data_IF_372014774876
#
_entry.id   IF_372014774876
#
_cell.length_a   1.000
_cell.length_b   1.000
_cell.length_c   1.000
_cell.angle_alpha   90.00
_cell.angle_beta   90.00
_cell.angle_gamma   90.00
#
_symmetry.space_group_name_H-M   'P 1'
#
loop_
_entity.id
_entity.type
_entity.pdbx_description
1 polymer ?
#
# COMPACT_ATOMS: atom_id res chain seq x y z
N UNK A 1 10.54 -10.91 -4.15
CA UNK A 1 9.41 -11.90 -3.07
C UNK A 1 8.28 -11.55 -3.61
N UNK A 2 7.60 -12.70 -3.28
CA UNK A 2 6.15 -12.87 -3.97
C UNK A 2 5.64 -12.95 -1.78
N UNK A 3 4.51 -11.78 -2.45
CA UNK A 3 3.69 -11.88 -0.85
C UNK A 3 2.38 -12.85 -1.23
N UNK A 4 2.41 -13.36 0.27
CA UNK A 4 0.66 -14.42 0.11
C UNK A 4 -0.43 -13.51 -0.47
N UNK A 5 -0.68 -12.18 -0.19
CA UNK A 5 -1.73 -11.98 -0.96
C UNK A 5 -1.79 -11.63 -2.49
N UNK A 6 -0.68 -11.99 -2.98
CA UNK A 6 -0.58 -11.95 -4.49
C UNK A 6 -1.38 -12.91 -5.69
N UNK A 7 -1.52 -14.45 -4.36
CA UNK A 7 -2.01 -15.25 -4.37
C UNK A 7 -3.69 -15.60 -3.66
N UNK A 8 -4.91 -14.54 -3.40
CA UNK A 8 -5.17 -14.61 -2.69
C UNK A 8 -6.27 -14.12 -3.68
N UNK A 9 -7.56 -14.56 -3.68
CA UNK A 9 -9.26 -14.15 -4.36
C UNK A 9 -8.91 -12.67 -3.84
N UNK A 10 -9.96 -11.96 -4.71
CA UNK A 10 -10.55 -10.57 -3.71
C UNK A 10 -11.01 -10.61 -2.62
N UNK A 11 -12.27 -11.70 -2.62
CA UNK A 11 -13.02 -11.76 -1.20
C UNK A 11 -12.43 -12.43 -0.69
N UNK A 12 -10.80 -13.18 0.04
CA UNK A 12 -10.17 -12.78 0.62
C UNK A 12 -8.97 -12.16 1.09
N UNK A 13 -8.94 -11.20 0.12
CA UNK A 13 -8.08 -9.83 0.62
C UNK A 13 -9.25 -9.19 1.35
N UNK A 14 -10.32 -8.88 1.10
CA UNK A 14 -11.32 -8.05 1.67
C UNK A 14 -11.41 -8.92 2.92
N UNK A 15 -11.49 -10.24 3.36
CA UNK A 15 -11.80 -10.88 4.27
C UNK A 15 -10.46 -10.53 5.03
N UNK A 16 -9.52 -10.74 5.03
CA UNK A 16 -8.19 -10.74 5.59
C UNK A 16 -7.90 -9.06 6.46
N UNK A 17 -8.42 -8.23 5.50
CA UNK A 17 -8.60 -6.78 5.66
C UNK A 17 -9.45 -6.77 6.97
N UNK A 18 -10.79 -6.96 6.98
CA UNK A 18 -11.88 -7.01 8.32
C UNK A 18 -11.56 -7.32 9.25
N UNK A 19 -10.81 -8.93 8.87
CA UNK A 19 -10.36 -9.81 10.12
C UNK A 19 -9.07 -8.60 11.13
N UNK A 20 -8.00 -7.98 10.24
CA UNK A 20 -7.09 -7.20 10.57
C UNK A 20 -8.27 -5.91 11.51
N UNK A 21 -9.20 -5.57 10.74
CA UNK A 21 -10.07 -3.98 11.26
C UNK A 21 -10.18 -4.38 13.00
N UNK A 22 -10.86 -6.00 12.68
CA UNK A 22 -11.05 -6.18 14.31
C UNK A 22 -10.24 -6.47 15.32
N UNK A 23 -9.17 -6.51 15.21
CA UNK A 23 -8.09 -7.51 15.59
C UNK A 23 -7.20 -6.16 15.39
N UNK A 24 -6.97 -4.74 15.24
CA UNK A 24 -6.15 -4.06 15.34
C UNK A 24 -5.33 -3.90 16.78
N UNK A 25 -6.20 -3.84 17.30
CA UNK A 25 -5.69 -2.90 19.39
C UNK A 25 -4.60 -4.60 19.41
N UNK A 26 -4.96 -5.96 19.02
CA UNK A 26 -4.25 -6.93 19.47
C UNK A 26 -2.88 -6.97 19.18
N UNK A 27 -3.15 -6.86 17.52
CA UNK A 27 -1.58 -6.61 16.39
C UNK A 27 -1.04 -5.57 16.55
N UNK A 28 -1.64 -4.45 17.20
CA UNK A 28 -0.63 -2.88 17.06
C UNK A 28 0.56 -3.12 18.17
N UNK A 29 0.41 -4.11 19.17
CA UNK A 29 1.59 -4.36 20.44
C UNK A 29 2.76 -4.77 19.83
N UNK A 30 2.72 -5.65 19.08
CA UNK A 30 3.77 -6.69 18.37
C UNK A 30 4.74 -5.31 17.59
N UNK A 31 5.53 -4.92 17.88
CA UNK A 31 6.97 -3.95 17.55
C UNK A 31 6.98 -5.10 15.74
N UNK A 32 8.13 -6.34 16.18
CA UNK A 32 8.81 -6.67 14.99
C UNK A 32 7.74 -7.41 14.38
N UNK A 33 6.62 -7.32 13.89
CA UNK A 33 5.76 -7.53 12.89
C UNK A 33 4.97 -6.87 12.03
N UNK A 34 5.31 -5.53 12.70
CA UNK A 34 4.34 -4.22 11.97
C UNK A 34 4.70 -3.98 10.72
N UNK A 35 6.22 -3.92 10.02
CA UNK A 35 6.68 -3.75 8.93
C UNK A 35 5.79 -5.18 7.78
N UNK A 36 5.81 -6.46 8.03
CA UNK A 36 5.59 -7.35 7.59
C UNK A 36 3.56 -6.90 7.16
N UNK A 37 2.98 -6.52 8.36
CA UNK A 37 1.52 -6.58 8.63
C UNK A 37 1.40 -5.50 7.49
N UNK A 38 1.96 -4.43 8.02
CA UNK A 38 2.16 -2.62 6.72
C UNK A 38 2.42 -3.70 5.14
N UNK A 39 3.19 -4.11 5.16
CA UNK A 39 3.43 -4.65 3.14
C UNK A 39 1.95 -5.28 3.08
N UNK A 40 1.58 -6.14 4.05
CA UNK A 40 0.54 -6.56 3.53
C UNK A 40 -0.52 -6.27 3.40
N UNK A 41 -0.80 -5.17 4.20
CA UNK A 41 -1.68 -4.14 4.00
C UNK A 41 -2.24 -3.21 2.64
N UNK A 42 -0.65 -2.95 2.45
CA UNK A 42 0.08 -1.88 1.28
C UNK A 42 -0.61 -2.53 -0.09
N UNK A 43 0.13 -3.67 -0.05
CA UNK A 43 -0.30 -5.05 -1.56
C UNK A 43 -1.51 -5.20 -1.24
N UNK A 44 -2.73 -5.09 -0.37
CA UNK A 44 -4.47 -5.72 -0.66
C UNK A 44 -4.40 -4.02 -1.03
N UNK A 45 -4.23 -2.84 -0.76
CA UNK A 45 -4.98 -1.80 -1.10
C UNK A 45 -4.41 -1.84 -2.63
N UNK A 46 -3.42 -1.98 -2.78
CA UNK A 46 -3.31 -1.63 -4.60
C UNK A 46 -4.13 -2.75 -5.19
N UNK A 47 -4.00 -4.05 -5.06
CA UNK A 47 -4.58 -5.31 -5.32
C UNK A 47 -6.07 -4.63 -5.86
N UNK A 48 -7.09 -4.62 -4.65
CA UNK A 48 -7.86 -3.92 -4.38
C UNK A 48 -8.17 -2.72 -5.08
N UNK A 49 -7.62 -1.76 -5.54
CA UNK A 49 -7.93 -0.73 -5.97
C UNK A 49 -7.51 -1.06 -7.42
N UNK A 50 -6.86 -1.87 -8.00
CA UNK A 50 -6.36 -1.98 -9.09
C UNK A 50 -7.61 -2.73 -9.69
N UNK A 51 -8.59 -3.84 -9.15
CA UNK A 51 -9.86 -4.53 -9.35
C UNK A 51 -11.09 -3.52 -9.29
N UNK A 52 -10.83 -2.26 -9.03
CA UNK A 52 -12.09 -0.93 -8.92
C UNK A 52 -12.66 -1.24 -7.96
N UNK A 53 -12.45 -1.96 -6.90
CA UNK A 53 -13.09 -2.27 -5.61
C UNK A 53 -12.56 -0.96 -4.75
N UNK A 54 -13.49 -0.07 -4.97
CA UNK A 54 -13.11 1.46 -4.44
C UNK A 54 -13.12 1.56 -2.70
N UNK A 55 -14.57 1.24 -2.54
CA UNK A 55 -14.92 1.12 -0.77
C UNK A 55 -14.06 -0.03 -0.24
N UNK A 56 -13.67 -1.07 -0.32
CA UNK A 56 -12.64 -1.72 0.18
C UNK A 56 -11.38 -1.43 -0.14
N UNK A 57 -10.44 -0.68 -0.93
CA UNK A 57 -9.52 -0.18 -1.09
C UNK A 57 -9.27 0.89 0.14
N UNK A 58 -10.29 1.76 0.00
CA UNK A 58 -10.59 3.05 1.15
C UNK A 58 -10.76 2.66 2.55
N UNK A 59 -11.44 1.20 3.00
CA UNK A 59 -10.94 0.69 4.21
C UNK A 59 -9.49 -0.04 4.13
N UNK A 60 -8.93 -0.75 3.19
CA UNK A 60 -7.44 -0.69 3.89
C UNK A 60 -6.83 0.70 3.80
N UNK A 61 -6.68 1.85 2.98
CA UNK A 61 -6.05 3.40 3.68
C UNK A 61 -6.40 3.30 4.75
N UNK A 62 -7.62 3.54 5.82
CA UNK A 62 -8.13 4.04 6.64
C UNK A 62 -7.20 2.94 8.02
N UNK A 63 -7.13 1.86 7.48
CA UNK A 63 -6.33 0.39 8.39
C UNK A 63 -5.05 0.84 8.31
N UNK A 64 -4.32 1.48 6.90
CA UNK A 64 -2.91 1.52 6.81
C UNK A 64 -2.82 3.09 7.77
N UNK A 65 -3.44 4.23 7.55
CA UNK A 65 -3.21 5.01 8.52
C UNK A 65 -3.66 4.66 10.03
N UNK A 66 -4.32 4.04 10.54
CA UNK A 66 -4.35 3.43 12.09
C UNK A 66 -2.73 2.97 12.41
N UNK A 67 -2.64 1.84 11.38
CA UNK A 67 -1.07 0.88 11.95
C UNK A 67 0.40 2.19 11.70
N UNK A 68 0.02 3.09 11.03
CA UNK A 68 1.13 4.02 10.77
C UNK A 68 1.06 4.86 11.45
N UNK A 69 -0.02 5.45 12.45
CA UNK A 69 0.09 6.58 13.21
C UNK A 69 0.79 6.44 14.55
N UNK A 70 1.88 7.61 14.68
CA UNK A 70 2.62 7.82 15.50
C UNK A 70 3.75 7.19 15.28
N UNK A 71 3.58 6.24 14.70
CA UNK A 71 5.14 5.83 13.81
C UNK A 71 6.30 7.05 13.01
N UNK A 72 7.15 6.87 13.33
CA UNK A 72 8.73 7.59 12.99
C UNK A 72 9.17 6.60 11.84
N UNK A 73 8.85 5.66 11.43
CA UNK A 73 8.79 5.13 10.50
C UNK A 73 9.17 5.54 9.17
N UNK A 74 9.73 5.89 8.50
CA UNK A 74 10.28 6.55 6.78
C UNK A 74 9.28 5.52 5.68
N UNK A 75 9.34 4.21 6.56
CA UNK A 75 9.29 3.15 5.15
C UNK A 75 7.84 2.89 5.26
N UNK A 76 6.94 2.65 6.35
CA UNK A 76 5.66 3.29 6.57
C UNK A 76 5.05 4.14 5.92
N UNK A 77 5.22 5.42 6.52
CA UNK A 77 5.09 6.27 5.76
C UNK A 77 4.97 6.84 3.92
N UNK A 78 6.11 6.30 3.36
CA UNK A 78 6.19 6.02 2.35
C UNK A 78 5.14 5.13 1.63
N UNK A 79 5.00 4.00 2.09
CA UNK A 79 3.98 2.79 1.52
C UNK A 79 2.98 3.39 1.36
N UNK A 80 2.09 4.56 2.85
CA UNK A 80 1.45 5.01 2.41
C UNK A 80 1.07 5.94 1.87
N UNK A 81 1.93 7.14 1.29
CA UNK A 81 2.05 7.20 0.34
C UNK A 81 1.78 6.96 -1.18
N UNK A 82 2.39 5.86 -1.47
CA UNK A 82 2.27 5.59 -2.65
C UNK A 82 1.07 4.62 -2.61
N UNK A 83 0.30 3.95 -1.87
CA UNK A 83 -1.08 3.13 -1.40
C UNK A 83 -2.16 4.68 -1.64
N UNK A 84 -2.05 5.57 -1.34
CA UNK A 84 -3.28 6.76 -1.25
C UNK A 84 -3.18 7.54 -2.62
N UNK A 85 -1.32 7.33 -3.30
CA UNK A 85 -1.23 8.11 -4.80
C UNK A 85 -2.42 7.13 -5.40
N UNK A 86 -1.95 5.45 -5.38
CA UNK A 86 -2.55 4.45 -6.41
C UNK A 86 -4.13 4.50 -6.28
N UNK A 87 -4.83 5.20 -5.40
CA UNK A 87 -5.75 5.33 -5.17
C UNK A 87 -6.51 6.32 -5.41
N UNK A 88 -5.88 8.02 -5.08
CA UNK A 88 -5.99 8.52 -5.72
C UNK A 88 -5.96 9.07 -7.19
N UNK A 89 -5.14 8.23 -7.90
CA UNK A 89 -4.70 8.11 -9.79
C UNK A 89 -6.32 7.34 -10.02
N UNK A 90 -6.64 6.54 -9.34
CA UNK A 90 -7.90 5.32 -9.78
C UNK A 90 -8.96 5.85 -9.91
N UNK A 91 -9.46 6.61 -8.98
CA UNK A 91 -10.95 6.68 -8.25
C UNK A 91 -10.98 8.23 -7.90
N UNK A 92 -9.94 9.37 -8.24
CA UNK A 92 -10.13 11.00 -7.60
C UNK A 92 -9.34 11.77 -8.91
N UNK A 93 -8.04 12.15 -8.98
CA UNK A 93 -7.57 13.20 -9.70
C UNK A 93 -6.24 12.18 -10.07
N UNK A 94 -5.91 11.88 -11.50
CA UNK A 94 -5.01 11.39 -12.07
C UNK A 94 -3.65 12.11 -11.60
N UNK A 95 -3.79 13.12 -11.51
CA UNK A 95 -2.34 14.53 -11.78
C UNK A 95 -1.95 14.49 -10.01
N UNK A 96 -3.01 14.74 -9.44
CA UNK A 96 -2.24 14.35 -7.83
C UNK A 96 -1.95 13.05 -7.46
N UNK A 97 -2.60 12.08 -8.23
CA UNK A 97 -2.28 10.60 -7.48
C UNK A 97 -0.90 10.30 -8.30
N UNK A 98 -0.71 10.59 -9.64
CA UNK A 98 0.58 10.61 -10.20
C UNK A 98 1.78 11.02 -9.04
N UNK A 99 1.31 12.40 -8.93
CA UNK A 99 2.35 12.82 -8.25
C UNK A 99 2.47 12.64 -6.82
N UNK A 100 1.96 12.11 -6.67
CA UNK A 100 2.06 11.11 -4.98
C UNK A 100 2.54 9.86 -5.15
N UNK A 101 2.35 9.04 -6.33
CA UNK A 101 3.25 8.15 -6.90
C UNK A 101 4.62 8.25 -6.49
N UNK A 102 5.29 9.83 -7.56
CA UNK A 102 6.28 9.92 -8.35
C UNK A 102 7.08 10.31 -6.71
N UNK A 103 6.15 10.88 -5.88
CA UNK A 103 7.03 11.64 -4.45
C UNK A 103 7.67 10.49 -3.85
N UNK A 104 6.98 9.48 -3.62
CA UNK A 104 6.37 8.27 -2.59
C UNK A 104 8.13 7.61 -3.14
N UNK A 105 8.19 7.14 -4.23
CA UNK A 105 9.35 6.64 -5.13
C UNK A 105 10.37 7.31 -5.08
N UNK A 106 10.62 8.26 -5.23
CA UNK A 106 12.29 9.40 -5.04
C UNK A 106 12.24 9.56 -3.65
N UNK A 107 11.60 9.46 -2.76
CA UNK A 107 11.68 9.26 -1.03
C UNK A 107 12.74 7.97 -0.87
N UNK A 108 11.85 7.11 -1.46
CA UNK A 108 12.35 5.64 -0.99
C UNK A 108 13.91 6.02 -1.71
N UNK A 109 14.34 6.04 -3.10
CA UNK A 109 15.36 6.32 -3.77
C UNK A 109 16.39 7.20 -3.22
N UNK A 110 16.13 8.61 -2.53
CA UNK A 110 16.88 9.32 -1.75
C UNK A 110 17.61 8.74 -0.59
N UNK A 111 16.74 7.32 0.12
CA UNK A 111 16.74 6.97 1.39
C UNK A 111 18.38 5.70 1.19
N UNK A 112 18.67 5.77 -0.31
CA UNK A 112 19.53 4.85 -0.60
C UNK A 112 19.31 3.47 -0.77
N UNK A 113 17.60 3.14 -1.18
CA UNK A 113 17.08 1.84 -1.54
C UNK A 113 16.45 1.70 -2.93
N UNK A 114 18.12 2.04 -3.73
CA UNK A 114 17.49 1.89 -5.59
C UNK A 114 16.64 0.73 -5.78
N UNK A 115 16.62 -0.69 -5.15
CA UNK A 115 16.34 -1.57 -5.78
C UNK A 115 15.24 -1.79 -5.50
N UNK A 116 14.86 -1.34 -3.93
CA UNK A 116 13.20 -1.25 -3.78
C UNK A 116 12.36 -0.26 -4.25
N UNK A 117 13.06 1.00 -4.36
CA UNK A 117 12.31 2.04 -5.50
C UNK A 117 12.56 0.83 -6.32
N UNK A 118 13.37 0.69 -7.56
CA UNK A 118 12.50 0.29 -8.81
C UNK A 118 11.76 -1.09 -8.84
N UNK A 119 11.34 -1.72 -7.63
CA UNK A 119 10.47 -3.15 -7.33
C UNK A 119 9.32 -2.33 -7.09
N UNK A 120 9.23 -1.39 -6.67
CA UNK A 120 8.06 -0.55 -6.61
C UNK A 120 7.37 -0.44 -7.60
N UNK A 121 8.01 0.91 -7.92
CA UNK A 121 7.85 1.44 -9.64
C UNK A 121 7.32 0.40 -10.54
N UNK A 122 8.33 -0.70 -10.95
CA UNK A 122 7.94 -1.71 -11.80
C UNK A 122 6.28 -2.29 -11.38
N UNK A 123 5.66 -2.52 -10.02
CA UNK A 123 4.67 -3.25 -9.54
C UNK A 123 3.47 -2.37 -9.94
N UNK A 124 4.10 -1.13 -9.46
CA UNK A 124 2.83 -0.03 -9.92
C UNK A 124 2.63 0.42 -11.12
N UNK A 125 3.44 0.41 -12.19
CA UNK A 125 3.27 0.27 -13.50
C UNK A 125 2.41 -0.52 -14.10
N UNK A 126 2.88 -2.10 -13.56
CA UNK A 126 2.45 -3.34 -14.20
C UNK A 126 0.66 -3.61 -13.55
N UNK A 127 0.65 -2.93 -12.22
CA UNK A 127 -1.19 -2.94 -12.12
C UNK A 127 -1.82 -1.52 -12.61
N UNK A 128 -1.42 -0.87 -12.92
CA UNK A 128 -2.08 0.39 -13.75
C UNK A 128 -1.47 0.22 -15.26
N UNK A 129 -1.24 -0.33 -15.58
CA UNK A 129 -1.05 -1.13 -17.12
C UNK A 129 -0.42 -0.02 -17.65
N UNK A 130 1.07 1.10 -16.87
CA UNK A 130 1.59 1.63 -17.68
C UNK A 130 2.98 1.44 -18.46
N UNK A 131 3.41 1.98 -19.26
CA UNK A 131 4.80 1.52 -19.36
C UNK A 131 5.92 2.22 -18.71
N UNK A 132 5.70 3.64 -18.31
CA UNK A 132 6.71 4.36 -17.48
C UNK A 132 6.08 5.30 -16.59
N UNK A 133 6.73 6.14 -15.42
CA UNK A 133 6.26 6.77 -14.69
C UNK A 133 7.02 8.00 -14.99
#
# INVERSE_FOLDING_TARGET
>A
AFSVVDFLSEIEIIQLIDDLKIKKRRVYGEFKYRRRLYQLIYRSIILLATKGNVKEAKKGLELAIFFGNGSADFYISTLNLLANGVVTYLFEDRTKGMSMIVEGLQTIERLGNLEFSRYHKQRILKLLGMEYL
#
